data_IF_926003808140
#
_entry.id   IF_926003808140
#
_cell.length_a   1.000
_cell.length_b   1.000
_cell.length_c   1.000
_cell.angle_alpha   90.00
_cell.angle_beta   90.00
_cell.angle_gamma   90.00
#
_symmetry.space_group_name_H-M   'P 1'
#
loop_
_entity.id
_entity.type
_entity.pdbx_description
1 polymer ?
#
# COMPACT_ATOMS: atom_id res chain seq x y z
N UNK A 1 -36.74 48.86 -1.76
CA UNK A 1 -36.25 48.07 -1.22
C UNK A 1 -36.85 48.02 0.15
N UNK A 2 -37.58 47.03 0.47
CA UNK A 2 -38.40 47.26 1.90
C UNK A 2 -37.17 46.54 3.23
N UNK A 3 -37.08 47.01 3.83
CA UNK A 3 -36.66 46.60 5.19
C UNK A 3 -37.34 45.80 6.36
N UNK A 4 -36.99 44.97 6.71
CA UNK A 4 -37.43 44.02 7.61
C UNK A 4 -36.71 44.11 8.94
N UNK A 5 -36.87 45.07 9.75
CA UNK A 5 -36.04 45.08 11.58
C UNK A 5 -37.24 44.67 12.23
N UNK A 6 -37.27 43.45 12.74
CA UNK A 6 -37.87 42.40 13.70
C UNK A 6 -37.01 42.53 15.21
N UNK A 7 -37.36 43.79 16.01
CA UNK A 7 -36.77 43.99 17.29
C UNK A 7 -37.67 42.99 18.54
N UNK A 8 -38.55 42.61 18.14
CA UNK A 8 -39.73 41.33 18.98
C UNK A 8 -40.46 40.66 17.83
N UNK A 9 -41.24 39.90 17.94
CA UNK A 9 -41.62 39.25 17.57
C UNK A 9 -43.58 38.96 18.44
N UNK A 10 -44.41 39.26 18.61
CA UNK A 10 -45.56 39.19 18.97
C UNK A 10 -46.38 38.03 18.99
N UNK A 11 -46.64 37.47 20.36
CA UNK A 11 -47.73 36.07 20.08
C UNK A 11 -46.74 34.77 20.14
N UNK A 12 -45.39 34.77 20.70
CA UNK A 12 -44.56 33.80 21.23
C UNK A 12 -44.55 34.09 22.69
N UNK A 13 -44.46 32.77 23.41
CA UNK A 13 -44.54 32.26 24.40
C UNK A 13 -42.64 32.81 25.43
N UNK A 14 -42.66 33.56 26.14
CA UNK A 14 -41.33 33.85 26.14
C UNK A 14 -40.34 32.54 26.83
N UNK A 15 -39.05 32.25 26.48
CA UNK A 15 -38.07 31.37 26.33
C UNK A 15 -38.53 30.24 25.21
N UNK A 16 -39.41 31.24 24.92
CA UNK A 16 -39.83 29.36 23.44
C UNK A 16 -38.84 30.43 21.87
N UNK A 17 -38.54 29.77 21.19
CA UNK A 17 -38.09 29.65 19.72
C UNK A 17 -39.81 30.47 18.61
N UNK A 18 -39.70 30.76 17.86
CA UNK A 18 -41.02 31.44 16.80
C UNK A 18 -41.24 30.11 16.10
N UNK A 19 -42.42 29.55 15.66
CA UNK A 19 -42.36 28.13 15.40
C UNK A 19 -42.79 29.16 13.77
N UNK A 20 -42.40 28.80 12.93
CA UNK A 20 -42.05 29.54 11.12
C UNK A 20 -42.75 27.75 10.97
N UNK A 21 -44.05 27.62 10.27
CA UNK A 21 -44.50 26.41 10.03
C UNK A 21 -43.92 26.26 8.32
N UNK A 22 -43.77 27.29 7.90
CA UNK A 22 -43.70 27.32 6.06
C UNK A 22 -41.81 27.60 6.30
N UNK A 23 -41.23 27.65 7.32
CA UNK A 23 -40.03 28.05 7.47
C UNK A 23 -39.40 29.69 7.09
N UNK A 24 -38.28 30.11 7.11
CA UNK A 24 -37.68 31.12 6.74
C UNK A 24 -37.40 31.14 5.19
N UNK A 25 -37.53 31.79 4.26
CA UNK A 25 -36.60 31.72 2.99
C UNK A 25 -35.74 32.99 2.96
N UNK A 26 -34.32 32.88 2.87
CA UNK A 26 -33.55 33.60 2.49
C UNK A 26 -32.61 33.57 1.38
N UNK A 27 -33.15 34.42 0.51
CA UNK A 27 -32.14 34.09 -0.86
C UNK A 27 -30.28 35.13 -0.97
N UNK A 28 -30.25 35.92 0.66
CA UNK A 28 -28.94 36.60 1.25
C UNK A 28 -28.43 35.78 2.09
N UNK A 29 -27.37 36.38 2.79
CA UNK A 29 -26.55 36.14 4.02
C UNK A 29 -27.55 36.03 5.03
N UNK A 30 -27.18 34.52 5.65
CA UNK A 30 -28.06 34.59 6.82
C UNK A 30 -26.88 34.29 7.86
N UNK A 31 -26.95 35.14 8.83
CA UNK A 31 -25.89 35.21 10.22
C UNK A 31 -26.91 34.87 11.50
N UNK A 32 -26.23 33.89 11.85
CA UNK A 32 -26.94 32.77 12.70
C UNK A 32 -26.30 32.29 14.02
N UNK A 33 -26.32 32.18 15.63
CA UNK A 33 -24.97 31.61 16.43
C UNK A 33 -25.28 30.30 16.36
N UNK A 34 -26.16 29.98 15.97
CA UNK A 34 -26.44 28.33 15.84
C UNK A 34 -27.35 28.07 15.06
N UNK A 35 -26.92 26.69 14.54
CA UNK A 35 -28.50 25.74 14.33
C UNK A 35 -29.08 24.93 15.40
N UNK A 36 -30.21 24.97 15.58
CA UNK A 36 -30.81 23.53 16.28
C UNK A 36 -30.97 22.77 15.47
N UNK A 37 -30.94 21.35 15.63
CA UNK A 37 -30.72 20.27 14.75
C UNK A 37 -29.77 19.92 13.23
N UNK A 38 -29.74 19.49 12.30
CA UNK A 38 -28.55 19.30 11.30
C UNK A 38 -28.96 20.08 10.27
N UNK A 39 -27.56 20.67 9.66
CA UNK A 39 -27.59 21.06 8.73
C UNK A 39 -27.91 20.45 7.50
N UNK A 40 -28.99 20.93 6.72
CA UNK A 40 -29.14 19.82 5.65
C UNK A 40 -28.67 20.59 4.22
N UNK A 41 -28.34 19.83 3.29
CA UNK A 41 -27.24 20.67 2.18
C UNK A 41 -25.77 20.95 1.65
N UNK A 42 -25.13 21.40 1.20
CA UNK A 42 -23.56 21.37 0.58
C UNK A 42 -23.98 22.88 1.65
N UNK A 43 -22.62 22.99 2.32
CA UNK A 43 -21.73 23.73 2.64
C UNK A 43 -20.19 23.88 2.44
N UNK A 44 -20.99 25.45 0.84
CA UNK A 44 -19.82 26.16 0.41
C UNK A 44 -18.88 27.07 1.07
N UNK A 45 -17.56 26.36 1.59
CA UNK A 45 -16.66 27.26 2.68
C UNK A 45 -16.08 26.40 3.62
N UNK A 46 -15.46 27.01 4.53
CA UNK A 46 -14.74 26.34 5.42
C UNK A 46 -16.05 26.28 6.06
N UNK A 47 -15.80 25.40 7.34
CA UNK A 47 -16.68 24.63 8.69
C UNK A 47 -14.97 24.73 9.73
N UNK A 48 -15.01 26.31 10.36
CA UNK A 48 -14.83 26.07 11.05
C UNK A 48 -15.12 25.25 12.49
N UNK A 49 -14.50 24.16 12.87
CA UNK A 49 -14.72 23.63 14.20
C UNK A 49 -14.27 22.24 14.44
N UNK A 50 -14.77 21.49 14.93
CA UNK A 50 -14.55 19.39 14.77
C UNK A 50 -16.42 18.57 14.58
N UNK A 51 -16.29 18.09 13.52
CA UNK A 51 -17.10 17.42 13.03
C UNK A 51 -17.15 16.07 13.73
N UNK A 52 -18.03 15.42 14.58
CA UNK A 52 -17.81 14.55 15.37
C UNK A 52 -17.86 13.03 15.01
N UNK A 53 -18.52 13.25 13.65
CA UNK A 53 -18.67 11.93 12.38
C UNK A 53 -18.74 12.49 11.15
N UNK A 54 -17.75 12.33 10.00
CA UNK A 54 -18.13 12.41 8.82
C UNK A 54 -18.38 11.21 8.19
N UNK A 55 -19.50 10.76 7.36
CA UNK A 55 -19.37 9.72 6.53
C UNK A 55 -18.72 9.24 5.30
N UNK A 56 -18.16 10.87 4.90
CA UNK A 56 -17.60 11.04 3.82
C UNK A 56 -16.83 11.99 3.63
N UNK A 57 -15.76 11.76 3.98
CA UNK A 57 -14.32 12.92 4.16
C UNK A 57 -13.71 12.66 2.49
N UNK A 58 -13.75 13.54 1.31
CA UNK A 58 -13.03 13.74 0.19
C UNK A 58 -11.96 14.98 0.23
N UNK A 59 -11.17 14.86 -1.09
CA UNK A 59 -10.72 15.94 -1.26
C UNK A 59 -9.70 16.95 -0.19
N UNK A 60 -9.73 16.32 0.61
CA UNK A 60 -8.89 16.60 1.77
C UNK A 60 -7.30 17.34 0.92
N UNK A 61 -7.09 18.74 1.06
CA UNK A 61 -6.15 19.05 0.60
C UNK A 61 -4.95 20.11 1.60
N UNK A 62 -3.90 20.69 1.51
CA UNK A 62 -2.75 20.59 2.16
C UNK A 62 -2.18 19.67 2.67
N UNK A 63 -1.54 19.74 4.06
CA UNK A 63 -1.14 18.89 4.93
C UNK A 63 -2.31 18.29 6.10
N UNK A 64 -2.84 17.71 6.13
CA UNK A 64 -3.96 16.87 6.93
C UNK A 64 -3.46 15.78 7.85
N UNK A 65 -3.77 15.64 9.14
CA UNK A 65 -3.00 14.71 9.90
C UNK A 65 -4.44 13.74 10.03
N UNK A 66 -4.28 12.27 9.22
CA UNK A 66 -5.42 11.14 9.56
C UNK A 66 -5.14 10.15 10.33
N UNK A 67 -5.86 9.92 11.54
CA UNK A 67 -5.32 8.78 12.41
C UNK A 67 -6.86 8.07 11.96
N UNK A 68 -6.99 6.80 11.70
CA UNK A 68 -8.17 5.91 11.20
C UNK A 68 -7.36 4.85 11.71
N UNK A 69 -8.45 3.33 11.87
CA UNK A 69 -7.84 2.62 12.46
C UNK A 69 -7.26 1.32 11.18
N UNK A 70 -8.43 1.36 9.97
CA UNK A 70 -7.68 1.29 8.89
C UNK A 70 -7.72 2.19 7.62
N UNK A 71 -6.48 2.40 6.95
CA UNK A 71 -6.37 3.03 6.14
C UNK A 71 -6.56 2.14 4.74
N UNK A 72 -7.20 2.30 3.24
CA UNK A 72 -7.16 1.67 1.99
C UNK A 72 -6.91 2.41 1.31
N UNK A 73 -5.54 2.74 0.66
CA UNK A 73 -4.99 3.23 -0.18
C UNK A 73 -4.64 2.77 -1.77
N UNK A 74 -5.20 2.70 -2.80
CA UNK A 74 -4.32 2.71 -4.15
C UNK A 74 -3.31 3.00 -4.34
N UNK A 75 -2.84 3.88 -3.93
CA UNK A 75 -1.71 4.83 -4.24
C UNK A 75 -1.28 5.76 -2.94
N UNK A 76 0.40 5.36 -2.46
CA UNK A 76 0.70 5.68 -1.30
C UNK A 76 2.01 6.74 -1.53
N UNK A 77 2.12 7.85 -1.69
CA UNK A 77 3.20 8.41 -2.54
C UNK A 77 3.33 9.51 -1.22
N UNK A 78 4.52 8.66 -0.45
CA UNK A 78 4.81 9.99 0.52
C UNK A 78 6.43 10.64 0.00
N UNK A 79 6.73 11.84 0.35
CA UNK A 79 7.78 12.39 0.87
C UNK A 79 8.69 11.71 1.41
N UNK A 80 7.94 11.28 2.90
CA UNK A 80 8.20 10.32 3.87
C UNK A 80 7.80 9.19 4.50
N UNK A 81 8.30 8.18 4.81
CA UNK A 81 7.14 7.50 5.25
C UNK A 81 8.37 6.64 6.28
N UNK A 82 7.35 6.74 7.11
CA UNK A 82 7.90 5.85 8.44
C UNK A 82 7.03 4.65 8.85
N UNK A 83 6.77 3.45 8.36
CA UNK A 83 6.08 2.43 8.87
C UNK A 83 6.78 1.69 10.19
N UNK A 84 6.25 1.23 10.80
CA UNK A 84 6.30 0.48 11.77
C UNK A 84 5.62 -0.21 12.08
N UNK A 85 6.09 -1.63 12.39
CA UNK A 85 5.64 -2.82 12.82
C UNK A 85 5.01 -3.49 11.65
N UNK A 86 5.48 -3.15 10.46
CA UNK A 86 4.85 -3.77 8.88
C UNK A 86 5.04 -5.37 9.26
N UNK A 87 4.04 -6.02 9.11
CA UNK A 87 3.98 -7.29 8.07
C UNK A 87 3.87 -7.54 7.00
N UNK A 88 4.63 -8.88 6.33
CA UNK A 88 4.76 -8.62 4.84
C UNK A 88 3.95 -9.95 4.60
N UNK A 89 3.30 -10.26 3.74
CA UNK A 89 2.41 -11.30 3.26
C UNK A 89 3.29 -12.38 2.67
N UNK A 90 3.10 -13.52 2.95
CA UNK A 90 3.91 -14.57 2.93
C UNK A 90 2.63 -15.39 1.62
N UNK A 91 3.30 -15.91 0.50
CA UNK A 91 2.79 -16.90 -0.31
C UNK A 91 3.31 -18.20 -0.01
N UNK A 92 2.79 -19.13 0.58
CA UNK A 92 3.30 -20.49 0.83
C UNK A 92 2.93 -21.22 -0.22
N UNK A 93 3.55 -22.13 -0.58
CA UNK A 93 2.88 -23.27 -1.73
C UNK A 93 4.03 -24.57 -1.54
N UNK A 94 3.42 -25.35 -2.28
CA UNK A 94 4.12 -27.19 -2.67
C UNK A 94 5.24 -26.98 -3.95
N UNK A 95 6.23 -27.42 -3.75
CA UNK A 95 7.07 -27.81 -5.14
C UNK A 95 7.88 -26.41 -5.40
N UNK A 96 8.54 -26.67 -6.21
CA UNK A 96 9.64 -26.34 -7.16
C UNK A 96 9.26 -24.65 -8.10
N UNK A 97 8.19 -24.20 -8.02
CA UNK A 97 7.62 -23.18 -8.61
C UNK A 97 6.95 -22.16 -7.63
N UNK A 98 7.90 -20.88 -7.08
CA UNK A 98 7.34 -20.19 -6.36
C UNK A 98 6.58 -19.27 -7.03
N UNK A 99 5.47 -18.47 -6.90
CA UNK A 99 4.76 -17.43 -7.22
C UNK A 99 4.73 -15.91 -6.51
N UNK A 100 5.13 -15.36 -7.01
CA UNK A 100 4.57 -13.94 -6.14
C UNK A 100 3.98 -13.12 -7.36
N UNK A 101 2.90 -11.93 -6.86
CA UNK A 101 2.60 -11.17 -7.42
C UNK A 101 2.50 -10.09 -7.33
N UNK A 102 2.95 -8.44 -8.07
CA UNK A 102 3.24 -7.54 -7.94
C UNK A 102 1.98 -6.68 -8.06
N UNK A 103 1.03 -7.04 -7.08
CA UNK A 103 -0.56 -5.94 -6.78
C UNK A 103 -1.33 -5.94 -5.97
N UNK A 104 -1.68 -5.28 -5.77
CA UNK A 104 -2.78 -5.14 -4.46
C UNK A 104 -3.03 -6.67 -3.97
N UNK A 105 -2.75 -7.39 -2.72
CA UNK A 105 -3.04 -8.44 -2.41
C UNK A 105 -2.40 -9.00 -2.67
N UNK A 106 -1.11 -9.27 -3.39
CA UNK A 106 0.13 -9.98 -3.23
C UNK A 106 1.01 -10.00 -2.59
N UNK A 107 1.84 -10.86 -2.44
CA UNK A 107 2.95 -11.27 -1.73
C UNK A 107 4.56 -10.44 -1.94
N UNK A 108 5.03 -10.50 -1.20
CA UNK A 108 6.67 -10.27 -1.65
C UNK A 108 7.57 -11.01 -1.06
N UNK A 109 6.92 -12.51 0.08
CA UNK A 109 7.65 -13.60 0.08
C UNK A 109 7.19 -14.77 0.26
N UNK A 110 8.37 -15.25 -0.44
CA UNK A 110 7.68 -17.29 -1.19
C UNK A 110 8.36 -17.90 0.38
N UNK A 111 7.23 -18.96 0.09
CA UNK A 111 7.77 -20.32 1.62
C UNK A 111 7.26 -20.85 0.54
N UNK A 112 8.08 -22.16 0.05
CA UNK A 112 7.98 -23.65 0.03
C UNK A 112 8.48 -24.42 0.67
N UNK A 113 7.74 -25.48 1.35
CA UNK A 113 7.71 -26.56 2.00
C UNK A 113 7.92 -28.09 1.84
N UNK A 114 8.17 -28.22 0.70
CA UNK A 114 8.38 -29.64 -0.12
C UNK A 114 9.23 -29.41 -1.22
N UNK A 115 10.19 -28.82 -1.62
CA UNK A 115 10.94 -28.88 -2.80
C UNK A 115 11.51 -30.26 -3.20
N UNK A 116 11.04 -31.06 -4.24
CA UNK A 116 11.61 -32.16 -4.59
C UNK A 116 12.64 -31.93 -5.62
N UNK A 117 12.94 -30.15 -6.21
CA UNK A 117 13.70 -29.92 -7.37
C UNK A 117 14.22 -28.34 -6.77
N UNK A 118 15.29 -28.01 -7.59
CA UNK A 118 15.66 -26.77 -7.40
C UNK A 118 14.67 -26.10 -7.77
N UNK A 119 14.37 -24.77 -7.30
CA UNK A 119 13.45 -23.57 -7.13
C UNK A 119 13.57 -22.56 -8.17
N UNK A 120 12.21 -22.81 -8.94
CA UNK A 120 12.24 -21.45 -9.66
C UNK A 120 11.30 -20.34 -8.77
N UNK A 121 11.62 -18.82 -9.09
CA UNK A 121 10.87 -17.42 -8.79
C UNK A 121 9.74 -17.04 -9.94
N UNK A 122 9.02 -16.90 -9.83
CA UNK A 122 8.12 -16.26 -10.57
C UNK A 122 7.33 -15.42 -9.65
N UNK A 123 8.00 -13.91 -10.29
CA UNK A 123 7.32 -12.53 -9.99
C UNK A 123 6.67 -12.11 -11.65
N UNK A 124 5.45 -11.77 -11.32
CA UNK A 124 4.60 -11.63 -12.18
C UNK A 124 3.58 -10.48 -12.29
N UNK A 125 3.03 -9.58 -12.75
CA UNK A 125 2.00 -8.37 -12.81
C UNK A 125 2.86 -6.75 -12.42
N UNK A 126 4.37 -7.17 -12.99
CA UNK A 126 5.28 -6.11 -12.46
C UNK A 126 5.07 -4.89 -13.41
N UNK A 127 4.80 -4.25 -13.19
CA UNK A 127 3.98 -2.60 -13.85
C UNK A 127 5.25 -2.84 -15.40
N UNK A 128 4.46 -2.28 -15.96
CA UNK A 128 5.86 -2.02 -17.27
C UNK A 128 5.06 -0.52 -17.79
N UNK A 129 4.84 0.47 -16.72
CA UNK A 129 4.14 1.69 -17.10
C UNK A 129 5.64 2.61 -16.66
N UNK A 130 5.77 4.17 -17.55
CA UNK A 130 6.61 4.96 -17.23
C UNK A 130 6.70 5.55 -15.93
N UNK A 131 5.49 5.49 -14.83
CA UNK A 131 5.36 5.92 -13.44
C UNK A 131 6.30 4.85 -12.92
N UNK A 132 6.59 3.67 -12.83
CA UNK A 132 7.31 2.72 -12.43
C UNK A 132 8.51 2.58 -12.71
N UNK A 133 9.07 3.69 -13.63
CA UNK A 133 10.66 4.01 -13.93
C UNK A 133 11.59 4.26 -12.52
N UNK A 134 12.93 3.12 -13.06
CA UNK A 134 13.54 3.35 -12.03
C UNK A 134 13.23 2.96 -10.75
N UNK A 135 12.56 1.98 -10.37
CA UNK A 135 12.03 1.12 -8.90
C UNK A 135 12.71 -0.17 -9.02
N UNK A 136 13.39 -0.35 -8.10
CA UNK A 136 13.73 -1.69 -7.76
C UNK A 136 12.84 -2.36 -7.25
N UNK A 137 12.85 -3.51 -7.45
CA UNK A 137 12.32 -4.92 -6.82
C UNK A 137 12.94 -5.83 -5.42
N UNK A 138 11.96 -5.92 -4.84
CA UNK A 138 12.70 -6.64 -3.22
C UNK A 138 11.70 -7.64 -3.13
N UNK A 139 12.52 -8.77 -3.39
CA UNK A 139 11.45 -10.29 -2.76
C UNK A 139 12.16 -11.29 -1.96
N UNK A 140 12.00 -12.30 -1.93
CA UNK A 140 11.95 -13.70 -1.05
C UNK A 140 11.82 -14.20 -1.16
N UNK A 141 12.41 -15.93 -1.01
CA UNK A 141 12.32 -16.85 -1.10
C UNK A 141 12.51 -17.75 0.09
N UNK A 142 12.00 -18.44 0.81
CA UNK A 142 12.32 -19.35 2.20
C UNK A 142 12.06 -20.82 1.86
N UNK A 143 13.54 -21.65 2.07
CA UNK A 143 13.12 -23.30 1.23
C UNK A 143 13.20 -23.67 2.36
N UNK A 144 12.18 -24.42 2.55
CA UNK A 144 12.30 -25.73 3.71
C UNK A 144 13.07 -26.90 3.07
N UNK A 145 14.15 -27.28 3.21
CA UNK A 145 14.62 -28.53 2.49
C UNK A 145 14.48 -29.61 3.68
N UNK A 146 13.94 -30.91 3.20
CA UNK A 146 13.71 -32.18 3.77
C UNK A 146 15.07 -33.26 2.55
N UNK A 147 15.80 -33.63 3.68
CA UNK A 147 16.59 -34.96 3.06
C UNK A 147 17.55 -34.32 2.09
N UNK A 148 17.36 -33.77 1.19
CA UNK A 148 18.27 -32.62 -0.15
C UNK A 148 18.08 -30.93 -0.02
N UNK A 149 19.15 -30.57 -0.07
CA UNK A 149 19.34 -28.91 -0.27
C UNK A 149 18.43 -28.50 -1.15
N UNK A 150 18.27 -27.64 -1.74
CA UNK A 150 17.54 -27.15 -2.85
C UNK A 150 17.74 -25.97 -3.06
N UNK A 151 18.44 -25.18 -3.91
CA UNK A 151 18.50 -23.70 -4.46
C UNK A 151 17.53 -23.20 -5.65
N UNK A 152 17.27 -21.95 -5.33
CA UNK A 152 16.72 -20.70 -5.95
C UNK A 152 17.41 -21.07 -7.23
N UNK A 153 17.64 -21.47 -8.59
CA UNK A 153 18.13 -21.29 -9.57
C UNK A 153 18.08 -20.47 -10.80
N UNK A 154 16.30 -19.62 -10.55
CA UNK A 154 15.79 -18.84 -11.78
C UNK A 154 15.01 -18.02 -11.16
N UNK A 155 15.12 -16.58 -11.50
CA UNK A 155 13.80 -16.23 -11.26
C UNK A 155 13.48 -15.11 -12.48
N UNK A 156 12.28 -15.21 -12.74
CA UNK A 156 11.19 -14.76 -13.61
C UNK A 156 10.59 -13.62 -13.42
N UNK A 157 10.82 -12.64 -14.12
CA UNK A 157 9.63 -11.58 -13.60
C UNK A 157 9.07 -11.14 -15.06
N UNK A 158 7.93 -11.40 -14.59
CA UNK A 158 6.56 -11.32 -15.91
C UNK A 158 7.02 -11.96 -17.61
N UNK A 159 7.50 -13.62 -16.43
CA UNK A 159 8.07 -14.25 -17.54
C UNK A 159 9.45 -14.49 -18.43
N UNK A 160 10.00 -12.95 -18.40
CA UNK A 160 11.71 -13.38 -18.18
C UNK A 160 12.14 -13.38 -17.31
N UNK A 161 13.28 -14.52 -17.58
CA UNK A 161 14.05 -15.09 -17.34
C UNK A 161 15.08 -14.24 -16.54
N UNK A 162 15.41 -13.32 -15.71
CA UNK A 162 16.35 -12.33 -15.08
C UNK A 162 17.72 -13.26 -14.87
N UNK A 163 18.90 -12.76 -15.84
CA UNK A 163 19.92 -12.53 -14.71
C UNK A 163 20.16 -12.22 -14.02
N UNK A 164 20.71 -13.84 -12.80
CA UNK A 164 20.64 -13.67 -11.23
C UNK A 164 22.46 -13.31 -10.77
N UNK A 165 22.64 -11.78 -10.49
CA UNK A 165 23.99 -12.22 -10.17
C UNK A 165 23.91 -12.07 -8.45
N UNK A 166 24.83 -13.11 -8.38
CA UNK A 166 24.94 -13.86 -7.09
C UNK A 166 25.98 -12.83 -6.27
N UNK A 167 26.04 -12.76 -4.93
CA UNK A 167 27.07 -12.77 -4.01
C UNK A 167 28.12 -13.77 -4.11
N UNK A 168 29.26 -13.33 -4.56
CA UNK A 168 30.57 -14.18 -4.95
C UNK A 168 30.79 -14.47 -6.34
N UNK A 169 29.74 -13.80 -7.18
CA UNK A 169 30.25 -13.79 -8.55
C UNK A 169 29.18 -15.20 -9.04
N UNK A 170 28.85 -16.46 -8.02
CA UNK A 170 27.92 -17.18 -8.77
C UNK A 170 27.18 -18.06 -7.85
N UNK A 171 26.73 -18.85 -8.17
CA UNK A 171 25.64 -19.30 -6.99
C UNK A 171 26.21 -20.23 -6.74
N UNK A 172 27.47 -21.24 -7.00
CA UNK A 172 28.05 -22.22 -6.19
C UNK A 172 29.20 -21.63 -5.03
N UNK A 173 29.49 -20.37 -5.86
CA UNK A 173 30.36 -19.41 -4.72
C UNK A 173 29.15 -18.71 -3.12
N UNK A 174 27.96 -18.38 -3.81
CA UNK A 174 27.10 -18.08 -3.16
C UNK A 174 26.60 -18.97 -1.98
N UNK A 175 26.36 -20.29 -2.44
CA UNK A 175 26.14 -21.28 -1.28
C UNK A 175 27.43 -22.22 -0.75
N UNK A 176 28.57 -21.55 -0.77
CA UNK A 176 29.84 -22.28 -0.57
C UNK A 176 29.07 -22.16 1.11
N UNK A 177 29.08 -23.39 1.86
CA UNK A 177 29.19 -23.63 3.39
C UNK A 177 27.85 -24.13 3.64
N UNK A 178 26.80 -23.48 2.92
CA UNK A 178 25.10 -24.07 3.01
C UNK A 178 25.31 -25.37 2.52
N UNK A 179 24.65 -26.40 3.83
CA UNK A 179 24.60 -27.54 3.65
C UNK A 179 23.53 -28.13 4.63
N UNK A 180 22.30 -27.00 4.69
CA UNK A 180 21.04 -27.10 5.18
C UNK A 180 19.89 -28.08 4.11
N UNK A 181 20.06 -29.53 4.09
CA UNK A 181 19.35 -30.48 3.90
C UNK A 181 18.31 -30.46 4.11
N UNK A 182 18.05 -30.75 5.77
CA UNK A 182 16.90 -30.81 6.53
C UNK A 182 17.18 -28.97 6.91
N UNK A 183 15.88 -28.11 7.18
CA UNK A 183 15.75 -26.80 8.31
C UNK A 183 15.11 -26.10 6.98
N UNK A 184 15.98 -24.45 6.54
CA UNK A 184 15.67 -23.72 5.81
C UNK A 184 16.64 -23.04 5.50
N UNK A 185 16.98 -22.42 4.32
CA UNK A 185 17.70 -21.14 3.31
C UNK A 185 16.77 -20.47 3.01
N UNK A 186 17.10 -19.02 3.18
CA UNK A 186 16.50 -17.98 2.92
C UNK A 186 17.15 -17.47 2.01
N UNK A 187 16.69 -17.15 0.43
CA UNK A 187 17.13 -16.34 -0.48
C UNK A 187 16.53 -15.24 -0.85
N UNK A 188 17.19 -13.98 -0.70
CA UNK A 188 16.97 -12.60 -0.58
C UNK A 188 17.46 -11.66 -2.49
N UNK A 189 16.49 -11.47 -2.83
CA UNK A 189 16.86 -10.66 -3.95
C UNK A 189 16.33 -9.04 -4.42
N UNK A 190 17.40 -8.93 -5.25
CA UNK A 190 17.23 -7.08 -5.68
C UNK A 190 17.28 -7.09 -7.28
N UNK A 191 16.01 -6.83 -7.74
CA UNK A 191 15.75 -6.73 -9.14
C UNK A 191 16.25 -4.97 -9.41
N UNK A 192 16.99 -4.28 -10.36
CA UNK A 192 17.97 -3.30 -10.61
C UNK A 192 17.18 -3.34 -12.28
N UNK A 193 16.61 -2.34 -12.79
CA UNK A 193 15.86 -1.81 -13.41
C UNK A 193 17.80 -1.19 -14.15
N UNK A 194 18.21 -1.49 -15.05
CA UNK A 194 19.15 -0.93 -15.40
C UNK A 194 19.48 0.03 -16.59
N UNK A 195 18.16 0.05 -17.26
CA UNK A 195 17.79 1.31 -18.35
C UNK A 195 16.81 2.19 -17.98
N UNK A 196 16.68 2.42 -16.51
CA UNK A 196 15.59 3.14 -16.58
C UNK A 196 14.08 3.52 -16.81
N UNK A 197 14.08 2.08 -17.67
CA UNK A 197 12.62 2.47 -18.09
C UNK A 197 11.74 1.01 -17.66
N UNK A 198 10.60 1.41 -17.47
CA UNK A 198 9.76 0.01 -17.16
C UNK A 198 8.84 -0.73 -18.09
N UNK A 199 9.04 -0.11 -19.25
CA UNK A 199 8.53 -0.64 -20.53
C UNK A 199 8.80 -2.31 -20.82
N UNK A 200 9.76 -3.01 -20.14
CA UNK A 200 9.43 -4.49 -20.17
C UNK A 200 10.33 -4.84 -18.89
N UNK A 201 10.51 -5.95 -18.66
CA UNK A 201 10.92 -6.77 -17.40
C UNK A 201 12.44 -6.87 -17.70
N UNK A 202 12.59 -7.22 -19.09
CA UNK A 202 13.91 -7.48 -19.81
C UNK A 202 15.21 -6.60 -19.63
N UNK A 203 14.90 -5.26 -19.23
CA UNK A 203 15.29 -4.25 -18.53
C UNK A 203 15.97 -4.34 -17.23
N UNK A 204 15.51 -5.19 -16.54
CA UNK A 204 16.30 -5.48 -15.14
C UNK A 204 17.32 -6.52 -14.75
N UNK A 205 18.18 -6.52 -14.18
CA UNK A 205 19.35 -7.52 -13.77
C UNK A 205 18.59 -7.85 -12.24
N UNK A 206 18.93 -9.33 -11.68
CA UNK A 206 18.60 -9.57 -10.00
C UNK A 206 19.97 -9.90 -9.13
N UNK A 207 20.24 -8.90 -8.59
CA UNK A 207 20.84 -9.23 -7.44
C UNK A 207 20.13 -10.44 -6.67
N UNK A 208 21.08 -11.40 -6.36
CA UNK A 208 20.83 -12.57 -5.47
C UNK A 208 21.65 -12.60 -4.20
N UNK A 209 21.20 -12.81 -3.21
CA UNK A 209 22.16 -14.01 -2.15
C UNK A 209 21.03 -14.74 -1.43
N UNK A 210 22.46 -15.67 -0.59
CA UNK A 210 21.68 -16.54 0.33
C UNK A 210 21.71 -16.47 1.70
N UNK A 211 21.15 -16.57 2.52
CA UNK A 211 21.50 -16.65 4.40
C UNK A 211 22.97 -18.18 4.39
N UNK A 212 23.46 -17.75 5.31
CA UNK A 212 24.85 -18.83 5.12
C UNK A 212 25.90 -18.57 4.06
N UNK A 213 27.03 -18.67 4.70
CA UNK A 213 27.91 -18.97 5.95
C UNK A 213 29.26 -18.10 5.84
N UNK A 214 29.97 -17.36 6.55
CA UNK A 214 31.28 -16.79 7.12
C UNK A 214 31.42 -18.49 7.56
N UNK A 215 33.01 -18.83 6.57
CA UNK A 215 33.35 -20.20 6.33
C UNK A 215 34.61 -19.83 7.78
#
# INVERSE_FOLDING_TARGET
MSDLRVTNLSGRTAGTPPNLPEGAISAGVVTATGFSGSLTGDVVGNVTGTASSATVSAGLIGSPSISVGIATANLLQPQETRFRGVSEFVNRQNGNNVGLVYQSGGSNIGFTTTPTGDITLNVNQIPVTSDFADHALTFSVIVSNTGTARSVTSVKLNGYTAPIKWAGGSLAAAITGVTTTNGTDIYNFTGINTVGSATTTANYIVLGSVNGGYA
#
